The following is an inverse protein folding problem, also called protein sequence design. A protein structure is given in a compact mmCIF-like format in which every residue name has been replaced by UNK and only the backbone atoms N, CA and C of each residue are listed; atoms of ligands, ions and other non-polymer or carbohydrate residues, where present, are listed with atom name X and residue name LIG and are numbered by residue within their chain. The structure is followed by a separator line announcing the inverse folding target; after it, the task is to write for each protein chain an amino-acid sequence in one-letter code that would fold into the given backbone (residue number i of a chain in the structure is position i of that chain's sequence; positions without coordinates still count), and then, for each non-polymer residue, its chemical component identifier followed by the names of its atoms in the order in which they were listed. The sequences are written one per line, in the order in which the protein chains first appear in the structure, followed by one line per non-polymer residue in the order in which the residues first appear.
data_IF_702173047655
#
_entry.id   IF_702173047655
#
_cell.length_a   1.000
_cell.length_b   1.000
_cell.length_c   1.000
_cell.angle_alpha   90.00
_cell.angle_beta   90.00
_cell.angle_gamma   90.00
#
_symmetry.space_group_name_H-M   'P 1'
#
loop_
_entity.id
_entity.type
_entity.pdbx_description
1 polymer ?
#
# COMPACT_ATOMS: atom_id res chain seq x y z
N UNK A 1 6.76 10.30 -2.17
CA UNK A 1 6.25 9.93 -0.71
C UNK A 1 7.03 11.24 0.12
N UNK A 2 5.22 12.01 0.51
CA UNK A 2 5.39 12.92 1.25
C UNK A 2 5.01 12.85 2.89
N UNK A 3 5.13 11.64 3.24
CA UNK A 3 5.51 11.63 5.03
C UNK A 3 6.68 10.60 5.31
N UNK A 4 7.34 10.79 5.88
CA UNK A 4 8.16 9.89 6.96
C UNK A 4 7.77 8.36 7.48
N UNK A 5 6.48 9.42 8.43
CA UNK A 5 5.79 8.33 9.22
C UNK A 5 4.62 8.15 8.82
N UNK A 6 4.12 7.04 9.70
CA UNK A 6 1.97 7.31 8.73
C UNK A 6 1.65 7.92 9.80
N UNK A 7 2.04 7.79 11.80
CA UNK A 7 1.62 9.40 12.51
C UNK A 7 1.42 10.37 11.34
N UNK A 8 2.31 11.11 11.27
CA UNK A 8 2.47 12.46 10.48
C UNK A 8 1.07 12.03 8.98
N UNK A 9 1.37 11.28 8.27
CA UNK A 9 0.26 10.93 7.29
C UNK A 9 -1.26 10.87 7.87
N UNK A 10 -1.51 10.36 8.68
CA UNK A 10 -2.84 10.55 8.93
C UNK A 10 -3.01 11.79 9.72
N UNK A 11 -2.44 12.57 10.24
CA UNK A 11 -2.27 14.24 10.88
C UNK A 11 -2.67 14.86 9.29
N UNK A 12 -1.93 15.00 8.20
CA UNK A 12 -1.68 15.17 6.59
C UNK A 12 -3.19 15.34 6.47
N UNK A 13 -3.82 14.00 6.48
CA UNK A 13 -5.11 13.79 5.44
C UNK A 13 -5.98 12.82 6.61
N UNK A 14 -6.62 14.10 7.10
CA UNK A 14 -7.34 13.41 8.49
C UNK A 14 -9.06 12.58 7.93
N UNK A 15 -9.32 13.21 6.42
CA UNK A 15 -10.43 12.46 5.87
C UNK A 15 -9.83 11.36 4.80
N UNK A 16 -8.47 10.34 4.91
CA UNK A 16 -8.51 9.49 4.13
C UNK A 16 -9.20 8.13 4.63
N UNK A 17 -9.53 7.37 3.55
CA UNK A 17 -10.36 6.46 3.88
C UNK A 17 -10.20 5.73 2.86
N UNK A 18 -11.02 4.50 2.44
CA UNK A 18 -11.53 3.30 1.40
C UNK A 18 -10.10 2.36 1.23
N UNK A 19 -9.88 1.91 0.55
CA UNK A 19 -8.43 1.08 -0.13
C UNK A 19 -7.92 1.86 -0.43
N UNK A 20 -6.53 1.64 0.94
CA UNK A 20 -5.37 2.27 0.92
C UNK A 20 -4.53 1.76 0.32
N UNK A 21 -3.57 1.77 -0.34
CA UNK A 21 -2.24 0.31 -0.78
C UNK A 21 -1.23 1.60 -0.03
N UNK A 22 -0.95 0.93 0.94
CA UNK A 22 0.13 1.26 2.23
C UNK A 22 1.47 0.47 2.21
N UNK A 23 2.20 1.48 2.83
CA UNK A 23 4.05 0.72 2.80
C UNK A 23 3.20 -0.55 3.81
N UNK A 24 3.98 -1.81 3.50
CA UNK A 24 3.70 -2.68 4.15
C UNK A 24 3.45 -2.89 6.01
N UNK A 25 4.78 -2.41 6.35
CA UNK A 25 5.56 -1.94 7.76
C UNK A 25 3.77 -1.16 8.27
N UNK A 26 3.43 -0.23 7.86
CA UNK A 26 2.57 0.71 8.46
C UNK A 26 0.95 -0.25 8.57
N UNK A 27 0.47 -1.10 7.90
CA UNK A 27 -0.57 -1.31 8.16
C UNK A 27 -1.24 -1.75 9.09
N UNK A 28 -0.32 -2.37 10.46
CA UNK A 28 -0.89 -2.73 11.50
C UNK A 28 -1.18 -1.00 12.52
N UNK A 29 -0.18 -0.31 12.26
CA UNK A 29 -0.84 1.00 12.74
C UNK A 29 -1.42 1.61 11.88
N UNK A 30 -2.29 1.47 10.81
CA UNK A 30 -2.93 1.94 9.90
C UNK A 30 -4.38 1.78 10.75
N UNK A 31 -4.35 0.85 10.43
CA UNK A 31 -5.77 -0.22 10.88
C UNK A 31 -5.95 0.14 12.61
N UNK A 32 -4.98 0.22 13.36
CA UNK A 32 -4.93 0.88 14.64
C UNK A 32 -5.94 2.18 14.95
N UNK A 33 -5.21 3.12 13.86
CA UNK A 33 -5.79 4.62 13.98
C UNK A 33 -6.45 5.23 13.28
N UNK A 34 -6.98 4.61 12.23
CA UNK A 34 -7.83 4.62 11.42
C UNK A 34 -9.18 3.50 10.69
N UNK A 35 -9.40 3.26 11.77
CA UNK A 35 -10.41 1.68 11.28
C UNK A 35 -11.04 1.99 9.58
N UNK A 36 -11.32 2.78 9.65
CA UNK A 36 -12.03 3.33 8.17
C UNK A 36 -11.46 3.23 7.09
N UNK A 37 -9.78 2.80 7.50
CA UNK A 37 -8.84 2.98 6.14
C UNK A 37 -9.12 0.77 5.90
N UNK A 38 -9.20 0.64 4.60
CA UNK A 38 -8.62 -0.94 4.65
C UNK A 38 -7.21 -0.38 3.76
N UNK A 39 -6.30 -1.18 4.60
CA UNK A 39 -5.01 -1.39 3.73
C UNK A 39 -5.08 -2.95 3.04
N UNK A 40 -4.10 -3.01 2.00
CA UNK A 40 -4.07 -4.18 1.35
C UNK A 40 -3.31 -5.25 1.93
N UNK A 41 -2.06 -5.02 2.54
CA UNK A 41 -1.59 -5.47 3.10
C UNK A 41 -0.99 -5.09 4.84
N UNK A 42 -0.76 -6.00 5.83
CA UNK A 42 0.14 -5.52 7.20
C UNK A 42 1.24 -6.71 7.30
N UNK A 43 2.33 -6.29 8.59
CA UNK A 43 3.09 -6.82 9.26
C UNK A 43 2.48 -8.42 9.35
N UNK A 44 1.75 -8.91 9.93
CA UNK A 44 1.07 -10.44 9.88
C UNK A 44 1.02 -11.18 8.63
N UNK A 45 1.27 -10.89 7.39
CA UNK A 45 0.72 -11.41 6.32
C UNK A 45 1.76 -12.03 5.26
N UNK A 46 3.13 -12.03 5.95
CA UNK A 46 3.98 -12.72 4.97
C UNK A 46 3.88 -13.93 4.72
N UNK A 47 3.63 -15.00 5.19
CA UNK A 47 3.12 -16.25 5.20
C UNK A 47 1.92 -16.59 4.66
N UNK A 48 0.92 -16.00 4.37
CA UNK A 48 0.06 -16.31 4.01
C UNK A 48 -0.01 -16.58 2.45
N UNK A 49 -0.90 -17.39 2.36
CA UNK A 49 -1.31 -17.67 0.41
C UNK A 49 -2.85 -17.60 0.42
N UNK A 50 -3.13 -17.23 -0.98
CA UNK A 50 -4.19 -17.57 -1.48
C UNK A 50 -4.90 -18.70 -1.69
N UNK A 51 -5.69 -19.30 -2.77
CA UNK A 51 -6.21 -20.86 -3.16
C UNK A 51 -4.85 -21.07 -4.18
N UNK A 52 -4.57 -20.59 -4.86
CA UNK A 52 -3.58 -20.38 -5.62
C UNK A 52 -2.42 -20.32 -5.80
N UNK A 53 -1.70 -20.51 -4.23
CA UNK A 53 -0.61 -20.64 -3.44
C UNK A 53 -0.05 -19.25 -3.54
N UNK A 54 -0.61 -17.72 -4.16
CA UNK A 54 0.28 -16.00 -4.16
C UNK A 54 0.29 -15.73 -2.80
N UNK A 55 1.13 -15.61 -2.71
CA UNK A 55 1.04 -14.16 -1.19
C UNK A 55 0.57 -12.81 -1.12
N UNK A 56 0.26 -12.35 -0.29
CA UNK A 56 -0.38 -10.90 -0.62
C UNK A 56 1.19 -10.21 -0.57
N UNK A 57 2.18 -10.52 -0.49
CA UNK A 57 3.39 -9.63 0.34
C UNK A 57 3.84 -9.72 -1.15
N UNK A 58 3.81 -10.95 -2.13
CA UNK A 58 4.76 -11.15 -3.13
C UNK A 58 4.12 -9.83 -4.43
N UNK A 59 2.72 -9.70 -4.42
CA UNK A 59 1.49 -8.63 -4.71
C UNK A 59 2.00 -7.60 -4.70
N UNK A 60 2.26 -7.28 -3.21
CA UNK A 60 2.75 -6.07 -2.71
C UNK A 60 4.34 -5.77 -3.11
N UNK A 61 4.81 -6.48 -3.61
CA UNK A 61 6.40 -6.37 -4.21
C UNK A 61 6.37 -5.90 -5.57
N UNK A 62 5.30 -6.64 -6.05
CA UNK A 62 5.26 -6.83 -7.75
C UNK A 62 4.43 -5.45 -8.41
N UNK A 63 3.96 -4.21 -7.21
CA UNK A 63 3.46 -3.44 -7.01
C UNK A 63 4.24 -2.21 -6.47
N UNK A 64 4.84 -2.24 -5.98
CA UNK A 64 6.12 -1.08 -5.73
C UNK A 64 7.15 -1.07 -6.37
N UNK A 65 7.15 -2.21 -7.05
CA UNK A 65 9.05 -2.52 -7.81
C UNK A 65 8.41 -2.39 -9.36
N UNK A 66 6.97 -1.82 -9.57
CA UNK A 66 6.33 -1.70 -10.85
C UNK A 66 6.68 -2.59 -11.67
N UNK A 67 6.78 -4.01 -11.01
CA UNK A 67 6.82 -5.26 -12.18
C UNK A 67 5.48 -5.29 -12.90
N UNK A 68 5.32 -5.85 -14.75
CA UNK A 68 4.60 -5.92 -15.27
C UNK A 68 3.06 -6.24 -14.63
N UNK A 69 2.25 -5.21 -15.29
CA UNK A 69 0.88 -5.53 -14.37
C UNK A 69 0.40 -5.23 -13.36
N UNK A 70 1.67 -4.07 -12.41
CA UNK A 70 1.81 -3.65 -11.21
C UNK A 70 0.31 -2.81 -11.71
N UNK A 71 -0.05 -1.82 -12.44
CA UNK A 71 -1.31 -1.05 -12.72
C UNK A 71 -2.46 -1.43 -12.40
N UNK A 72 -2.95 -2.78 -13.16
CA UNK A 72 -4.04 -3.62 -13.06
C UNK A 72 -4.30 -4.19 -12.12
N UNK A 73 -3.00 -4.74 -11.34
CA UNK A 73 -3.33 -5.01 -9.56
C UNK A 73 -3.64 -4.25 -8.78
N UNK A 74 -3.63 -3.24 -8.94
CA UNK A 74 -3.96 -1.43 -8.21
C UNK A 74 -5.21 -1.13 -8.34
N UNK A 75 -6.02 -1.55 -9.88
CA UNK A 75 -6.97 -1.45 -9.83
C UNK A 75 -7.99 -2.38 -9.46
N UNK A 76 -7.42 -3.55 -9.55
CA UNK A 76 -8.20 -4.63 -9.03
C UNK A 76 -8.52 -4.93 -7.72
N UNK A 77 -7.11 -4.48 -6.67
CA UNK A 77 -7.61 -3.98 -5.14
C UNK A 77 -8.51 -2.38 -5.19
N UNK A 78 -9.27 -1.89 -5.71
CA UNK A 78 -9.80 -0.81 -6.53
C UNK A 78 -9.08 0.50 -5.13
N UNK A 79 -7.75 0.47 -5.44
CA UNK A 79 -6.97 1.01 -4.79
C UNK A 79 -7.59 2.58 -4.84
N UNK A 80 -7.83 3.82 -3.75
CA UNK A 80 -8.44 4.90 -3.86
C UNK A 80 -7.49 5.61 -3.59
N UNK A 81 -5.88 5.60 -2.50
CA UNK A 81 -4.98 6.26 -2.05
C UNK A 81 -3.82 5.60 -1.90
N UNK A 82 -2.47 6.18 -2.47
CA UNK A 82 -1.42 5.42 -2.43
C UNK A 82 -0.58 6.15 -1.39
N UNK A 83 -0.14 5.40 -0.35
CA UNK A 83 0.96 5.63 0.95
C UNK A 83 1.85 4.99 0.63
N UNK A 84 3.35 5.31 -0.37
CA UNK A 84 4.53 4.96 -0.56
C UNK A 84 5.21 5.87 0.08
N UNK A 85 6.63 5.11 0.15
CA UNK A 85 7.88 5.72 0.59
C UNK A 85 8.53 6.48 -0.65
N UNK A 86 9.31 7.73 -0.52
CA UNK A 86 9.89 8.40 -1.13
C UNK A 86 10.93 7.21 -1.53
N UNK A 87 11.35 7.66 -3.40
CA UNK A 87 12.46 6.82 -3.88
C UNK A 87 12.00 5.33 -4.22
N UNK A 88 10.83 4.69 -4.03
CA UNK A 88 10.74 3.35 -4.51
C UNK A 88 10.09 3.24 -6.30
N UNK A 89 10.23 2.39 -6.56
CA UNK A 89 10.12 2.08 -7.92
C UNK A 89 9.05 3.01 -8.35
N UNK A 90 8.21 2.27 -7.99
CA UNK A 90 6.44 3.10 -7.94
C UNK A 90 6.56 4.75 -7.84
N UNK A 91 7.16 5.43 -6.64
CA UNK A 91 7.21 6.84 -6.57
C UNK A 91 7.87 7.33 -7.35
N UNK A 92 9.00 6.84 -8.14
CA UNK A 92 9.78 7.25 -9.34
C UNK A 92 9.61 7.43 -10.44
N UNK A 93 8.53 5.84 -10.89
CA UNK A 93 7.53 6.04 -12.20
C UNK A 93 6.69 7.15 -12.33
N UNK A 94 5.71 7.20 -10.89
CA UNK A 94 4.96 8.07 -10.98
C UNK A 94 4.95 9.97 -11.16
N UNK A 95 6.20 10.09 -10.79
CA UNK A 95 7.06 11.60 -11.01
C UNK A 95 7.59 11.86 -12.26
N UNK A 96 7.97 10.97 -13.19
CA UNK A 96 8.01 11.30 -14.58
C UNK A 96 6.69 11.35 -15.44
N UNK A 97 5.49 10.85 -14.99
CA UNK A 97 4.57 11.35 -15.59
C UNK A 97 3.64 12.42 -15.04
#
# INVERSE_FOLDING_TARGET
GLSKYPCQAIKNYPKLSGNVYAMYEWGGFLIWQKPTIKVFIDGRMPAWKDENGQSPYQVFLDIIQTQPGWNEKLKELKTNHLLISNGTFLDLLLKEK
#
